data_IF_526458406028
#
_entry.id   IF_526458406028
#
_cell.length_a   1.000
_cell.length_b   1.000
_cell.length_c   1.000
_cell.angle_alpha   90.00
_cell.angle_beta   90.00
_cell.angle_gamma   90.00
#
_symmetry.space_group_name_H-M   'P 1'
#
loop_
_entity.id
_entity.type
_entity.pdbx_description
1 polymer ?
#
# COMPACT_ATOMS: atom_id res chain seq x y z
N UNK A 1 35.41 22.35 11.21
CA UNK A 1 34.27 21.89 11.02
C UNK A 1 33.04 22.85 10.78
N UNK A 2 32.52 22.75 9.20
CA UNK A 2 31.75 23.28 8.46
C UNK A 2 30.07 23.43 9.28
N UNK A 3 30.00 24.33 9.83
CA UNK A 3 28.85 25.18 10.75
C UNK A 3 28.12 26.01 9.63
N UNK A 4 27.92 24.88 8.07
CA UNK A 4 26.47 24.95 7.72
C UNK A 4 25.26 24.89 8.30
N UNK A 5 24.01 25.31 8.23
CA UNK A 5 22.96 25.13 8.84
C UNK A 5 22.42 23.81 8.35
N UNK A 6 22.52 23.39 6.83
CA UNK A 6 21.38 22.83 6.08
C UNK A 6 22.83 21.91 5.77
N UNK A 7 22.08 20.15 5.94
CA UNK A 7 22.60 19.09 5.34
C UNK A 7 21.68 18.84 4.49
N UNK A 8 22.47 18.25 2.85
CA UNK A 8 21.10 17.65 1.94
C UNK A 8 21.74 16.01 2.15
N UNK A 9 21.36 15.08 3.05
CA UNK A 9 21.51 13.74 2.76
C UNK A 9 20.45 12.76 2.22
N UNK A 10 20.84 11.55 0.92
CA UNK A 10 20.40 10.53 0.59
C UNK A 10 19.86 9.49 1.18
N UNK A 11 18.51 9.63 1.99
CA UNK A 11 17.91 8.72 2.94
C UNK A 11 16.97 7.41 2.52
N UNK A 12 16.81 6.41 2.16
CA UNK A 12 15.91 5.76 1.66
C UNK A 12 14.48 5.50 2.83
N UNK A 13 13.55 5.66 2.60
CA UNK A 13 12.01 5.70 2.85
C UNK A 13 11.41 4.51 2.79
N UNK A 14 10.84 3.64 3.34
CA UNK A 14 9.74 3.03 2.83
C UNK A 14 7.84 3.27 2.58
N UNK A 15 7.56 3.42 1.61
CA UNK A 15 6.44 4.25 1.36
C UNK A 15 5.19 2.86 1.10
N UNK A 16 3.88 3.30 1.19
CA UNK A 16 2.78 2.31 0.76
C UNK A 16 2.58 2.64 -0.71
N UNK A 17 2.96 2.06 -1.31
CA UNK A 17 2.45 1.97 -2.79
C UNK A 17 1.06 1.18 -3.22
N UNK A 18 0.03 2.14 -3.93
CA UNK A 18 -1.65 1.30 -4.44
C UNK A 18 -1.07 1.40 -5.98
N UNK A 19 -0.85 -0.01 -6.28
CA UNK A 19 -0.80 0.09 -7.73
C UNK A 19 -2.63 -0.23 -8.08
N UNK A 20 -2.54 0.64 -8.91
CA UNK A 20 -3.89 0.95 -9.65
C UNK A 20 -3.63 -0.03 -11.16
N UNK A 21 -4.86 -0.16 -11.30
CA UNK A 21 -5.69 -1.39 -12.12
C UNK A 21 -6.49 -0.62 -13.13
N UNK A 22 -6.77 -0.84 -14.42
CA UNK A 22 -7.86 -0.68 -15.02
C UNK A 22 -9.12 -1.02 -14.77
N UNK A 23 -10.16 0.20 -14.29
CA UNK A 23 -11.65 -0.08 -14.11
C UNK A 23 -12.35 1.25 -14.24
N UNK A 24 -13.38 0.93 -14.23
CA UNK A 24 -14.38 2.09 -14.20
C UNK A 24 -13.92 3.48 -12.59
N UNK A 25 -14.06 4.34 -12.37
CA UNK A 25 -14.10 5.53 -11.79
C UNK A 25 -14.42 4.96 -10.06
N UNK A 26 -15.61 4.76 -10.03
CA UNK A 26 -16.67 4.66 -8.69
C UNK A 26 -16.33 2.60 -8.04
N UNK A 27 -15.88 2.60 -9.44
CA UNK A 27 -14.97 1.09 -8.83
C UNK A 27 -13.88 1.21 -8.14
N UNK A 28 -12.81 2.10 -8.62
CA UNK A 28 -11.97 2.50 -7.94
C UNK A 28 -11.87 3.35 -6.55
N UNK A 29 -13.37 3.80 -6.57
CA UNK A 29 -13.41 4.73 -5.31
C UNK A 29 -13.68 3.74 -4.50
N UNK A 30 -14.58 2.51 -4.47
CA UNK A 30 -15.10 1.45 -3.68
C UNK A 30 -13.84 0.93 -3.30
N UNK A 31 -12.95 0.21 -4.02
CA UNK A 31 -12.17 -0.41 -3.97
C UNK A 31 -11.00 0.35 -3.31
N UNK A 32 -10.82 1.93 -2.90
CA UNK A 32 -10.00 2.06 -2.13
C UNK A 32 -10.80 1.87 -0.67
N UNK A 33 -11.44 2.28 -0.59
CA UNK A 33 -12.79 2.68 0.38
C UNK A 33 -12.43 0.88 1.55
N UNK A 34 -12.95 0.16 0.60
CA UNK A 34 -12.80 -1.42 1.27
C UNK A 34 -11.60 -1.95 1.68
N UNK A 35 -10.41 -1.22 1.13
CA UNK A 35 -8.92 -1.44 1.45
C UNK A 35 -8.82 -0.57 3.24
N UNK A 36 -9.13 0.64 2.68
CA UNK A 36 -9.12 1.50 3.97
C UNK A 36 -10.11 0.81 5.40
N UNK A 37 -10.94 0.35 4.75
CA UNK A 37 -11.87 -0.15 6.35
C UNK A 37 -11.27 -1.51 6.95
N UNK A 38 -11.03 -2.00 5.68
CA UNK A 38 -9.80 -3.12 5.96
C UNK A 38 -8.84 -3.46 7.11
N UNK A 39 -7.81 -2.20 6.23
CA UNK A 39 -6.66 -1.77 7.49
C UNK A 39 -6.77 -0.08 7.45
N UNK A 40 -7.81 0.25 8.86
CA UNK A 40 -7.50 1.56 9.13
C UNK A 40 -6.31 2.20 9.48
N UNK A 41 -5.84 1.36 10.15
CA UNK A 41 -4.75 1.64 11.48
C UNK A 41 -3.44 2.01 10.19
N UNK A 42 -3.75 1.03 8.61
CA UNK A 42 -2.69 1.23 8.15
C UNK A 42 -2.69 2.61 6.87
N UNK A 43 -4.18 2.66 6.63
CA UNK A 43 -4.20 3.09 5.43
C UNK A 43 -5.48 4.55 6.04
N UNK A 44 -5.64 4.79 6.82
CA UNK A 44 -6.22 5.91 7.21
C UNK A 44 -5.51 7.17 6.94
N UNK A 45 -5.67 8.29 6.01
CA UNK A 45 -4.79 9.71 6.31
C UNK A 45 -3.77 8.93 5.33
N UNK A 46 -3.39 7.72 4.94
CA UNK A 46 -1.88 7.28 4.84
C UNK A 46 -1.35 8.25 3.61
N UNK A 47 -0.11 8.85 3.66
CA UNK A 47 0.90 8.69 2.86
C UNK A 47 1.07 8.19 1.53
N UNK A 48 0.85 7.66 0.52
CA UNK A 48 0.73 6.97 -0.64
C UNK A 48 1.57 7.13 -1.96
N UNK A 49 2.20 6.61 -2.44
CA UNK A 49 2.87 6.68 -3.60
C UNK A 49 1.69 6.42 -4.96
N UNK A 50 1.00 6.53 -5.82
CA UNK A 50 0.29 5.99 -6.65
C UNK A 50 1.05 5.56 -8.32
N UNK A 51 1.18 4.38 -8.13
CA UNK A 51 1.34 3.28 -9.69
C UNK A 51 0.47 3.26 -10.69
N UNK A 52 1.09 4.21 -11.53
CA UNK A 52 0.11 3.93 -12.77
C UNK A 52 0.40 2.99 -13.83
N UNK A 53 1.65 2.36 -13.61
CA UNK A 53 2.01 0.89 -14.52
C UNK A 53 0.71 0.06 -15.17
N UNK A 54 -0.22 0.03 -14.50
CA UNK A 54 -0.96 -1.20 -15.04
C UNK A 54 -2.21 -0.52 -15.44
N UNK A 55 -2.45 1.11 -16.01
CA UNK A 55 -2.87 1.74 -16.35
C UNK A 55 -3.06 1.80 -18.25
N UNK A 56 -4.41 1.80 -19.00
CA UNK A 56 -4.17 2.28 -20.29
C UNK A 56 -4.32 3.45 -20.93
N UNK A 57 -3.88 3.95 -21.59
CA UNK A 57 -3.85 5.14 -21.98
C UNK A 57 -5.37 5.61 -23.17
N UNK A 58 -5.90 6.44 -23.02
CA UNK A 58 -5.56 7.84 -21.97
C UNK A 58 -5.78 7.87 -20.58
N UNK A 59 -5.29 8.24 -19.66
CA UNK A 59 -5.47 8.39 -17.97
C UNK A 59 -6.53 10.04 -17.67
N UNK A 60 -7.47 9.50 -17.51
CA UNK A 60 -7.73 11.52 -16.68
C UNK A 60 -7.46 11.62 -15.24
N UNK A 61 -6.35 11.76 -15.43
CA UNK A 61 -5.19 12.21 -14.25
C UNK A 61 -5.95 13.25 -13.23
N UNK A 62 -6.70 14.44 -13.85
CA UNK A 62 -7.42 15.07 -12.30
C UNK A 62 -8.57 14.04 -12.10
N UNK A 63 -9.41 13.31 -12.59
CA UNK A 63 -10.59 12.55 -11.88
C UNK A 63 -9.76 11.11 -11.15
N UNK A 64 -9.14 10.50 -11.58
CA UNK A 64 -8.02 9.69 -10.45
C UNK A 64 -7.65 10.51 -9.47
N UNK A 65 -7.31 11.89 -9.45
CA UNK A 65 -5.93 12.22 -8.41
C UNK A 65 -7.72 12.91 -7.08
N UNK A 66 -8.76 13.37 -7.82
CA UNK A 66 -9.94 13.46 -7.09
C UNK A 66 -10.82 12.32 -6.27
N UNK A 67 -10.35 11.40 -7.20
CA UNK A 67 -11.02 10.16 -5.84
C UNK A 67 -10.00 9.48 -4.98
N UNK A 68 -8.66 9.63 -5.38
CA UNK A 68 -7.70 9.13 -4.23
C UNK A 68 -8.15 9.65 -3.02
N UNK A 69 -7.79 11.14 -3.66
CA UNK A 69 -7.77 12.02 -2.28
C UNK A 69 -9.04 12.09 -1.44
N UNK A 70 -9.87 11.79 -2.18
CA UNK A 70 -11.68 11.88 -1.96
C UNK A 70 -12.21 10.89 -0.55
N UNK A 71 -10.86 9.67 -0.59
CA UNK A 71 -10.73 8.71 0.50
C UNK A 71 -10.26 9.05 1.19
N UNK A 72 -9.46 9.93 1.64
CA UNK A 72 -8.61 10.91 2.51
C UNK A 72 -7.45 10.68 2.63
N UNK A 73 -6.79 9.47 1.26
CA UNK A 73 -5.17 9.17 1.25
C UNK A 73 -4.61 10.32 0.65
N UNK A 74 -3.48 10.18 1.01
CA UNK A 74 -2.54 11.71 0.54
C UNK A 74 -1.63 11.10 -0.50
N UNK A 75 -1.68 11.52 -1.49
CA UNK A 75 -0.73 11.19 -2.80
C UNK A 75 0.46 12.19 -2.27
N UNK A 76 1.34 11.41 -2.04
CA UNK A 76 3.23 11.52 -2.35
C UNK A 76 3.96 12.16 -3.63
N UNK A 77 3.50 11.10 -4.33
CA UNK A 77 4.30 11.18 -5.55
C UNK A 77 3.08 10.08 -6.46
N UNK A 78 3.61 9.70 -7.69
CA UNK A 78 3.36 9.02 -8.93
C UNK A 78 4.76 7.98 -9.51
N UNK A 79 4.74 6.48 -9.50
CA UNK A 79 5.51 5.53 -10.03
C UNK A 79 4.44 5.18 -11.58
N UNK A 80 5.68 4.49 -12.15
CA UNK A 80 5.03 3.98 -12.39
C UNK A 80 4.70 4.07 -14.42
N UNK A 81 5.02 5.60 -14.25
CA UNK A 81 4.20 6.47 -15.71
C UNK A 81 4.98 6.15 -16.71
N UNK A 82 4.76 6.15 -17.69
CA UNK A 82 5.35 5.78 -19.13
C UNK A 82 5.04 6.77 -20.79
N UNK A 83 3.81 6.67 -20.23
CA UNK A 83 3.19 8.11 -21.08
C UNK A 83 3.85 9.56 -20.81
N UNK A 84 3.95 10.34 -21.61
CA UNK A 84 4.44 11.44 -21.99
C UNK A 84 3.42 12.54 -21.52
N UNK A 85 2.17 12.46 -22.00
CA UNK A 85 1.00 13.52 -21.66
C UNK A 85 0.71 13.12 -20.47
N UNK A 86 0.71 11.97 -19.77
CA UNK A 86 0.62 11.79 -18.11
C UNK A 86 1.66 12.49 -17.37
N UNK A 87 2.51 12.22 -17.67
CA UNK A 87 3.34 12.65 -17.03
C UNK A 87 3.33 14.11 -16.85
N UNK A 88 3.23 14.83 -18.29
CA UNK A 88 2.87 16.37 -17.89
C UNK A 88 1.77 17.08 -17.32
N UNK A 89 1.00 15.86 -17.04
CA UNK A 89 -0.27 16.40 -16.06
C UNK A 89 -0.29 16.38 -14.77
N UNK A 90 0.58 15.08 -14.32
CA UNK A 90 1.18 14.98 -12.89
C UNK A 90 1.67 16.56 -12.78
N UNK A 91 3.15 16.42 -13.38
CA UNK A 91 3.94 17.74 -13.10
C UNK A 91 3.39 18.92 -13.05
N UNK A 92 2.10 19.50 -13.79
CA UNK A 92 1.37 20.63 -13.50
C UNK A 92 0.43 20.47 -12.30
N UNK A 93 0.16 19.39 -11.63
CA UNK A 93 -0.26 19.26 -10.51
C UNK A 93 0.75 19.38 -9.16
N UNK A 94 2.07 19.67 -9.28
CA UNK A 94 3.18 19.72 -8.50
C UNK A 94 3.27 18.49 -7.84
N UNK A 95 3.13 16.82 -8.62
CA UNK A 95 3.46 15.84 -7.75
C UNK A 95 4.52 15.70 -8.62
N UNK A 96 5.62 14.74 -7.38
CA UNK A 96 6.87 14.53 -8.16
C UNK A 96 6.62 13.06 -8.89
N UNK A 97 7.45 12.29 -9.50
CA UNK A 97 7.36 11.52 -10.26
C UNK A 97 8.78 10.83 -9.51
N UNK A 98 8.62 9.24 -8.77
CA UNK A 98 8.99 8.54 -8.29
C UNK A 98 9.57 7.19 -8.91
N UNK A 99 10.62 6.82 -8.66
CA UNK A 99 10.92 5.65 -9.02
C UNK A 99 11.10 4.63 -7.72
N UNK A 100 10.27 3.51 -8.08
CA UNK A 100 10.28 2.47 -6.83
C UNK A 100 11.46 1.86 -6.71
N UNK A 101 12.08 1.40 -5.53
CA UNK A 101 13.07 0.80 -5.16
C UNK A 101 12.73 -0.82 -5.63
N UNK A 102 13.72 -1.51 -5.92
CA UNK A 102 13.66 -3.34 -5.51
C UNK A 102 12.90 -4.00 -4.64
N UNK A 103 11.73 -4.04 -4.88
CA UNK A 103 10.95 -5.54 -4.37
C UNK A 103 11.48 -6.40 -3.98
N UNK A 104 12.44 -6.54 -2.29
CA UNK A 104 12.76 -7.23 -1.75
C UNK A 104 11.86 -8.54 -1.79
N UNK A 105 11.99 -9.47 -2.63
CA UNK A 105 10.39 -10.64 -2.75
C UNK A 105 10.27 -11.47 -0.76
N UNK A 106 9.00 -10.90 -0.37
CA UNK A 106 9.14 -11.19 0.82
C UNK A 106 8.34 -12.45 0.57
N UNK A 107 9.62 -13.04 1.44
CA UNK A 107 9.02 -14.93 1.38
C UNK A 107 7.73 -15.27 2.21
N UNK A 108 6.83 -14.63 1.68
CA UNK A 108 5.40 -15.51 1.92
C UNK A 108 5.32 -16.83 2.12
N UNK A 109 6.20 -17.58 3.09
CA UNK A 109 6.11 -18.96 3.50
C UNK A 109 4.87 -18.82 3.99
N UNK A 110 3.33 -19.62 3.54
CA UNK A 110 2.25 -19.55 3.78
C UNK A 110 2.84 -19.87 6.18
N UNK A 111 1.94 -18.85 6.80
CA UNK A 111 1.90 -19.36 8.36
C UNK A 111 0.71 -20.58 8.21
N UNK A 112 1.75 -21.88 8.22
CA UNK A 112 1.13 -23.01 8.43
C UNK A 112 0.30 -23.12 9.84
N UNK A 113 -1.06 -22.66 9.36
CA UNK A 113 -2.52 -23.03 10.13
C UNK A 113 -2.58 -23.89 11.08
N UNK A 114 -1.45 -23.77 12.27
CA UNK A 114 -1.39 -24.24 13.39
C UNK A 114 -3.28 -24.62 13.43
N UNK A 115 -3.08 -25.94 13.49
CA UNK A 115 -4.01 -26.51 13.89
C UNK A 115 -4.10 -26.88 15.79
N UNK A 116 -5.08 -26.70 16.83
CA UNK A 116 -5.44 -26.12 17.45
C UNK A 116 -5.30 -27.59 18.12
N UNK A 117 -3.86 -27.92 19.05
CA UNK A 117 -3.92 -29.19 19.97
C UNK A 117 -5.18 -29.84 20.38
N UNK A 118 -5.29 -31.13 19.85
CA UNK A 118 -6.55 -31.69 20.62
C UNK A 118 -6.54 -32.02 22.27
N UNK A 119 -6.95 -31.53 23.21
CA UNK A 119 -6.54 -31.58 24.35
C UNK A 119 -6.81 -33.47 24.74
N UNK A 120 -6.17 -33.92 24.96
CA UNK A 120 -6.55 -35.58 25.46
C UNK A 120 -7.08 -35.55 26.84
N UNK A 121 -8.14 -36.08 27.66
CA UNK A 121 -8.36 -35.96 28.50
C UNK A 121 -7.90 -36.84 29.54
N UNK A 122 -6.93 -36.54 29.89
CA UNK A 122 -6.33 -37.51 31.84
C UNK A 122 -7.66 -38.13 32.17
N UNK A 123 -7.76 -39.39 31.94
CA UNK A 123 -8.37 -40.53 32.55
C UNK A 123 -7.62 -41.02 33.98
N UNK A 124 -8.43 -40.43 35.00
CA UNK A 124 -8.01 -40.79 36.28
C UNK A 124 -7.95 -42.04 36.93
N UNK A 125 -6.67 -43.08 37.05
CA UNK A 125 -7.43 -44.59 37.51
C UNK A 125 -7.80 -44.58 38.78
N UNK A 126 -9.11 -45.16 38.97
CA UNK A 126 -9.92 -45.45 39.79
C UNK A 126 -9.05 -46.37 41.14
N UNK A 127 -8.41 -45.55 42.72
CA UNK A 127 -8.08 -46.80 43.06
C UNK A 127 -9.18 -47.93 44.17
N UNK A 128 -8.58 -48.81 44.00
CA UNK A 128 -9.01 -49.77 44.74
C UNK A 128 -8.47 -49.98 46.28
N UNK A 129 -9.54 -50.12 46.75
CA UNK A 129 -9.34 -50.24 48.43
C UNK A 129 -9.55 -51.67 48.55
N UNK A 130 -8.45 -52.35 49.33
CA UNK A 130 -8.48 -53.36 50.29
C UNK A 130 -10.11 -54.09 50.41
#
# INVERSE_FOLDING_TARGET
MSNTPIELKGSSFTLSVVHMHEAEPEVIRQALEDKIAQAPAFLKHAPVVINVSGLENPVNWPELHKIVTSTGLRIIGVSGCKDASLKAEIDRMGLPLLTEGKEKAFDLRPLSRQRPASRRKTLIPSQKRD
#
